data_IF_692595222486
#
_entry.id   IF_692595222486
#
_cell.length_a   1.000
_cell.length_b   1.000
_cell.length_c   1.000
_cell.angle_alpha   90.00
_cell.angle_beta   90.00
_cell.angle_gamma   90.00
#
_symmetry.space_group_name_H-M   'P 1'
#
loop_
_entity.id
_entity.type
_entity.pdbx_description
1 polymer ?
#
# COMPACT_ATOMS: atom_id res chain seq x y z
N UNK A 1 -14.58 12.79 -5.47
CA UNK A 1 -13.98 13.86 -5.70
C UNK A 1 -12.89 13.81 -6.03
N UNK A 2 -12.64 15.17 -6.62
CA UNK A 2 -11.34 15.69 -6.91
C UNK A 2 -10.23 17.09 -6.51
N UNK A 3 -9.88 16.99 -6.01
CA UNK A 3 -8.83 17.68 -5.47
C UNK A 3 -7.25 18.34 -6.14
N UNK A 4 -6.99 19.51 -6.39
CA UNK A 4 -5.68 19.94 -7.37
C UNK A 4 -5.11 20.70 -6.20
N UNK A 5 -4.13 20.31 -5.89
CA UNK A 5 -3.24 21.92 -4.75
C UNK A 5 -2.12 22.68 -5.93
N UNK A 6 -2.27 23.66 -6.66
CA UNK A 6 -1.47 24.09 -7.44
C UNK A 6 -0.83 25.21 -6.27
N UNK A 7 -0.95 25.40 -4.85
CA UNK A 7 0.40 26.23 -4.40
C UNK A 7 0.89 25.54 -3.51
N UNK A 8 1.94 26.38 -3.01
CA UNK A 8 2.29 26.30 -1.37
C UNK A 8 1.46 26.14 -0.59
N UNK A 9 1.04 25.27 0.67
CA UNK A 9 0.35 25.28 1.43
C UNK A 9 0.96 24.16 2.90
N UNK A 10 0.59 24.87 3.62
CA UNK A 10 0.57 23.91 5.26
C UNK A 10 0.27 22.27 5.14
N UNK A 11 -0.35 22.30 4.53
CA UNK A 11 -1.31 20.81 4.33
C UNK A 11 -2.51 20.76 3.33
N UNK A 12 -2.98 19.53 2.95
CA UNK A 12 -3.74 19.71 2.54
C UNK A 12 -4.71 18.37 2.73
N UNK A 13 -6.06 18.29 2.93
CA UNK A 13 -6.74 17.17 3.43
C UNK A 13 -7.76 16.97 2.80
N UNK A 14 -7.98 15.84 2.10
CA UNK A 14 -9.30 15.33 1.76
C UNK A 14 -10.16 13.83 2.75
N UNK A 15 -11.24 14.59 3.22
CA UNK A 15 -11.78 13.56 4.43
C UNK A 15 -13.22 13.45 3.99
N UNK A 16 -13.50 12.98 2.94
CA UNK A 16 -15.00 12.54 2.46
C UNK A 16 -15.28 11.12 3.22
N UNK A 17 -16.77 11.00 3.47
CA UNK A 17 -17.68 9.98 4.14
C UNK A 17 -18.51 9.58 3.16
N UNK A 18 -18.92 8.18 2.97
CA UNK A 18 -19.79 7.57 2.01
C UNK A 18 -20.88 7.05 3.03
N UNK A 19 -22.04 7.51 3.31
CA UNK A 19 -23.02 7.38 4.62
C UNK A 19 -24.26 6.74 3.42
N UNK A 20 -23.97 6.51 2.15
CA UNK A 20 -25.36 5.97 1.14
C UNK A 20 -24.66 4.68 0.05
N UNK A 21 -25.62 3.91 0.06
CA UNK A 21 -25.12 2.52 -0.95
C UNK A 21 -24.20 4.08 -2.22
N UNK A 22 -23.68 3.15 -2.79
CA UNK A 22 -23.29 4.00 -4.51
C UNK A 22 -22.92 2.93 -5.03
N UNK A 23 -23.02 3.20 -6.44
CA UNK A 23 -21.97 2.35 -7.66
C UNK A 23 -20.52 2.74 -7.51
N UNK A 24 -19.94 3.90 -7.53
CA UNK A 24 -18.58 4.07 -7.48
C UNK A 24 -18.15 5.29 -6.89
N UNK A 25 -17.19 5.12 -6.30
CA UNK A 25 -16.73 6.25 -5.17
C UNK A 25 -15.27 6.57 -5.72
N UNK A 26 -15.19 7.72 -5.75
CA UNK A 26 -13.59 8.26 -6.34
C UNK A 26 -12.84 9.40 -5.88
N UNK A 27 -11.99 9.45 -5.23
CA UNK A 27 -11.24 10.48 -4.61
C UNK A 27 -9.70 10.47 -5.34
N UNK A 28 -9.58 11.62 -5.71
CA UNK A 28 -8.47 11.84 -6.51
C UNK A 28 -7.58 13.62 -5.97
N UNK A 29 -6.91 13.19 -5.37
CA UNK A 29 -6.12 14.23 -4.72
C UNK A 29 -4.69 14.26 -5.76
N UNK A 30 -4.22 15.58 -5.86
CA UNK A 30 -2.68 15.57 -7.13
C UNK A 30 -2.23 16.80 -6.40
N UNK A 31 -1.23 16.69 -6.00
CA UNK A 31 -0.27 17.76 -5.04
C UNK A 31 0.67 18.06 -5.96
N UNK A 32 0.74 19.57 -6.69
CA UNK A 32 2.20 19.79 -7.87
C UNK A 32 3.00 20.74 -7.46
N UNK A 33 3.10 21.15 -5.75
CA UNK A 33 3.70 22.46 -5.26
C UNK A 33 4.21 21.76 -4.11
N UNK A 34 5.50 22.70 -3.26
CA UNK A 34 6.06 21.78 -1.77
C UNK A 34 4.70 21.79 -1.09
N UNK A 35 4.46 20.94 0.15
CA UNK A 35 3.37 20.76 0.91
C UNK A 35 4.09 20.08 2.35
N UNK A 36 3.41 20.26 3.60
CA UNK A 36 4.27 19.80 4.29
C UNK A 36 3.38 18.17 4.60
N UNK A 37 1.50 18.34 4.76
CA UNK A 37 1.24 16.75 4.93
C UNK A 37 0.13 16.85 3.29
N UNK A 38 0.43 16.28 2.58
CA UNK A 38 -1.10 15.48 2.02
C UNK A 38 -1.60 14.21 1.79
N UNK A 39 -2.95 14.69 3.03
CA UNK A 39 -3.51 13.49 2.96
C UNK A 39 -5.50 13.45 2.67
N UNK A 40 -4.99 12.07 1.93
CA UNK A 40 -6.34 11.73 1.89
C UNK A 40 -7.29 11.03 2.93
N UNK A 41 -8.40 10.78 3.13
CA UNK A 41 -9.01 9.72 4.02
C UNK A 41 -10.32 9.22 3.60
N UNK A 42 -10.22 7.76 3.20
CA UNK A 42 -11.84 7.62 2.60
C UNK A 42 -12.65 6.72 3.83
N UNK A 43 -13.88 7.21 4.29
CA UNK A 43 -14.59 5.98 5.42
C UNK A 43 -15.89 5.85 4.35
N UNK A 44 -16.15 4.60 4.41
CA UNK A 44 -16.94 4.18 3.97
C UNK A 44 -18.12 3.32 4.67
N UNK A 45 -19.31 4.10 5.15
CA UNK A 45 -20.38 3.12 5.98
C UNK A 45 -21.23 2.57 5.47
N UNK A 46 -21.52 2.50 4.38
CA UNK A 46 -22.44 1.45 3.17
C UNK A 46 -22.07 0.62 2.23
N UNK A 47 -22.69 0.09 1.46
CA UNK A 47 -21.89 -1.08 0.27
C UNK A 47 -22.16 0.03 -0.77
N UNK A 48 -20.70 0.07 -1.41
CA UNK A 48 -19.89 0.33 -2.15
C UNK A 48 -19.32 -1.03 -3.79
N UNK A 49 -19.82 -0.17 -5.06
CA UNK A 49 -19.72 -1.78 -6.01
C UNK A 49 -18.15 -0.95 -5.77
N UNK A 50 -17.56 -0.19 -6.44
CA UNK A 50 -16.27 -0.17 -6.66
C UNK A 50 -15.50 1.48 -5.45
N UNK A 51 -14.68 1.48 -5.04
CA UNK A 51 -13.54 2.84 -4.76
C UNK A 51 -12.42 2.99 -5.48
N UNK A 52 -12.35 3.29 -5.92
CA UNK A 52 -11.15 4.45 -6.23
C UNK A 52 -10.42 5.43 -5.67
N UNK A 53 -9.36 5.38 -5.18
CA UNK A 53 -8.58 6.57 -4.59
C UNK A 53 -6.91 6.70 -5.44
N UNK A 54 -6.78 8.11 -5.37
CA UNK A 54 -5.30 8.24 -6.28
C UNK A 54 -4.66 9.02 -5.26
N UNK A 55 -3.71 9.56 -4.76
CA UNK A 55 -2.99 10.38 -4.06
C UNK A 55 -1.57 10.26 -5.36
N UNK A 56 -1.43 11.79 -5.70
CA UNK A 56 -0.18 11.92 -6.34
C UNK A 56 0.39 12.77 -6.07
N UNK A 57 2.23 12.93 -5.32
CA UNK A 57 2.79 13.90 -4.96
C UNK A 57 3.58 14.12 -5.78
N UNK A 58 4.41 15.25 -6.87
CA UNK A 58 5.09 15.88 -7.54
C UNK A 58 5.99 16.22 -6.99
N UNK A 59 5.93 17.18 -5.95
CA UNK A 59 7.12 17.61 -5.71
C UNK A 59 6.74 17.56 -4.02
N UNK A 60 8.05 17.99 -3.32
CA UNK A 60 8.08 17.76 -1.76
C UNK A 60 7.66 17.45 -0.84
N UNK A 61 7.22 16.54 -0.03
CA UNK A 61 6.20 16.64 0.90
C UNK A 61 6.74 16.26 2.36
N UNK A 62 6.52 16.80 3.25
CA UNK A 62 6.99 16.04 4.76
C UNK A 62 6.34 14.45 4.70
N UNK A 63 5.05 14.53 4.35
CA UNK A 63 4.49 13.28 5.01
C UNK A 63 2.94 13.35 3.88
N UNK A 64 3.38 12.11 3.25
CA UNK A 64 1.89 11.57 2.57
C UNK A 64 1.16 10.24 3.31
N UNK A 65 -0.33 10.56 3.46
CA UNK A 65 -0.73 9.78 4.16
C UNK A 65 -1.97 9.47 3.13
N UNK A 66 -1.91 7.90 2.99
CA UNK A 66 -3.86 7.62 2.79
C UNK A 66 -4.22 6.57 3.10
N UNK A 67 -5.42 6.89 3.44
CA UNK A 67 -6.08 5.76 4.14
C UNK A 67 -7.76 5.35 3.87
N UNK A 68 -7.73 4.53 3.94
CA UNK A 68 -9.24 3.96 3.43
C UNK A 68 -9.83 3.35 4.47
N UNK A 69 -10.84 3.31 5.31
CA UNK A 69 -11.56 2.63 6.31
C UNK A 69 -13.33 2.10 5.64
N UNK A 70 -13.18 0.68 5.15
CA UNK A 70 -14.23 -0.10 4.23
C UNK A 70 -14.79 -1.09 6.10
N UNK A 71 -16.32 -0.74 5.90
CA UNK A 71 -16.87 -1.08 6.92
C UNK A 71 -18.10 -2.13 6.86
N UNK A 72 -18.05 -2.19 5.42
CA UNK A 72 -19.24 -2.32 4.78
C UNK A 72 -18.60 -3.22 3.36
N UNK A 73 -19.67 -4.01 2.66
CA UNK A 73 -19.55 -4.93 1.17
C UNK A 73 -18.87 -3.72 0.45
N UNK A 74 -17.50 -3.77 -0.19
CA UNK A 74 -17.51 -3.20 -1.45
C UNK A 74 -16.79 -4.88 -2.46
N UNK A 75 -17.41 -4.49 -3.61
CA UNK A 75 -16.57 -5.30 -4.85
C UNK A 75 -15.16 -5.36 -4.85
N UNK A 76 -15.21 -3.87 -5.49
CA UNK A 76 -13.53 -3.90 -5.53
C UNK A 76 -12.73 -2.75 -5.23
N UNK A 77 -11.53 -2.38 -4.55
CA UNK A 77 -10.77 -1.03 -3.72
C UNK A 77 -9.75 -1.15 -4.71
N UNK A 78 -9.59 -0.17 -5.60
CA UNK A 78 -8.49 0.58 -6.16
C UNK A 78 -7.71 1.58 -5.36
N UNK A 79 -6.20 1.44 -4.50
CA UNK A 79 -5.72 2.63 -4.32
C UNK A 79 -4.57 2.70 -4.93
N UNK A 80 -4.26 3.69 -5.18
CA UNK A 80 -2.89 3.95 -6.08
C UNK A 80 -2.07 5.44 -4.99
N UNK A 81 -1.04 5.17 -4.51
CA UNK A 81 -0.44 6.42 -4.38
C UNK A 81 1.48 6.42 -5.28
N UNK A 82 1.43 7.44 -5.87
CA UNK A 82 2.57 8.16 -6.43
C UNK A 82 3.28 9.17 -6.04
N UNK A 83 4.85 8.57 -6.20
CA UNK A 83 5.16 9.97 -5.20
C UNK A 83 6.50 10.05 -6.22
N UNK A 84 6.63 10.97 -7.10
CA UNK A 84 7.48 11.51 -7.89
C UNK A 84 8.40 11.77 -7.63
N UNK A 85 8.94 12.78 -6.17
CA UNK A 85 10.24 13.68 -5.57
C UNK A 85 9.94 12.98 -4.38
N UNK A 86 10.71 13.82 -3.29
CA UNK A 86 11.19 13.37 -2.20
C UNK A 86 9.78 13.80 -0.77
N UNK A 87 9.72 12.57 -0.40
CA UNK A 87 8.69 12.69 0.56
C UNK A 87 9.77 12.00 2.14
N UNK A 88 9.02 12.98 3.08
CA UNK A 88 9.94 12.21 4.38
C UNK A 88 9.25 11.11 4.61
N UNK A 89 8.36 10.68 5.24
CA UNK A 89 7.24 9.99 5.45
C UNK A 89 5.68 9.43 4.79
N UNK A 90 6.13 8.21 4.02
CA UNK A 90 4.68 7.64 3.26
C UNK A 90 4.13 6.60 3.89
N UNK A 91 2.32 6.90 4.15
CA UNK A 91 1.69 6.60 4.48
C UNK A 91 0.61 5.58 4.01
N UNK A 92 0.23 4.68 3.79
CA UNK A 92 -0.83 3.81 3.18
C UNK A 92 -1.58 2.42 4.10
N UNK A 93 -2.68 3.02 4.53
CA UNK A 93 -3.35 2.42 5.75
C UNK A 93 -5.32 1.93 5.18
N UNK A 94 -5.00 0.69 4.62
CA UNK A 94 -6.25 -0.01 4.85
C UNK A 94 -7.22 -0.98 5.33
N UNK A 95 -8.46 -0.85 5.97
CA UNK A 95 -8.86 -1.27 6.84
C UNK A 95 -10.22 -1.65 6.22
N UNK A 96 -10.82 -3.22 6.31
CA UNK A 96 -11.77 -3.99 5.94
C UNK A 96 -12.42 -4.70 6.62
N UNK A 97 -13.18 -4.37 7.40
CA UNK A 97 -14.17 -4.85 8.27
C UNK A 97 -15.23 -6.29 7.89
N UNK A 98 -15.50 -5.53 6.61
CA UNK A 98 -16.44 -6.84 5.69
C UNK A 98 -15.86 -7.39 4.35
N UNK A 99 -17.30 -8.02 3.79
CA UNK A 99 -16.49 -9.05 2.30
C UNK A 99 -15.99 -7.55 1.48
N UNK A 100 -14.82 -8.24 0.79
CA UNK A 100 -14.47 -7.14 -0.56
C UNK A 100 -13.70 -8.62 -1.72
N UNK A 101 -14.54 -8.30 -2.75
CA UNK A 101 -13.84 -9.21 -3.89
C UNK A 101 -12.74 -8.98 -4.18
N UNK A 102 -11.93 -7.79 -4.38
CA UNK A 102 -10.71 -7.63 -4.87
C UNK A 102 -10.20 -6.27 -3.95
N UNK A 103 -8.93 -6.27 -3.96
CA UNK A 103 -8.06 -5.22 -3.40
C UNK A 103 -6.69 -5.04 -4.46
N UNK A 104 -6.59 -3.90 -5.01
CA UNK A 104 -5.35 -3.37 -5.74
C UNK A 104 -4.89 -2.02 -4.78
N UNK A 105 -3.84 -2.55 -4.41
CA UNK A 105 -2.97 -1.52 -3.95
C UNK A 105 -1.29 -1.34 -4.93
N UNK A 106 -1.51 0.12 -5.59
CA UNK A 106 -0.28 0.07 -6.04
C UNK A 106 0.33 1.48 -5.88
N UNK A 107 2.21 1.00 -5.10
CA UNK A 107 2.90 2.13 -4.61
C UNK A 107 3.85 2.86 -5.76
N UNK A 108 4.01 3.75 -5.83
CA UNK A 108 5.72 3.95 -6.66
C UNK A 108 6.07 4.97 -5.88
N UNK A 109 7.44 4.97 -5.94
CA UNK A 109 8.34 6.22 -4.97
C UNK A 109 9.48 5.94 -6.16
N UNK A 110 9.55 6.81 -6.97
CA UNK A 110 10.45 7.25 -7.67
C UNK A 110 11.78 7.44 -7.36
N UNK A 111 11.78 8.33 -6.25
CA UNK A 111 12.72 9.18 -5.87
C UNK A 111 13.53 9.11 -4.43
N UNK A 112 13.19 9.21 -3.66
CA UNK A 112 13.49 9.60 -2.06
C UNK A 112 12.20 9.30 -1.14
N UNK A 113 12.45 8.51 -0.60
CA UNK A 113 11.64 8.31 1.04
C UNK A 113 12.29 7.84 2.05
N UNK A 114 12.20 8.65 2.70
CA UNK A 114 12.73 8.42 4.47
C UNK A 114 12.26 6.76 5.01
N UNK A 115 10.91 7.03 5.27
CA UNK A 115 9.84 5.88 5.84
C UNK A 115 9.25 5.36 5.13
N UNK A 116 8.88 4.47 4.38
CA UNK A 116 7.10 4.14 3.84
C UNK A 116 6.66 2.81 4.76
N UNK A 117 5.58 2.99 4.81
CA UNK A 117 4.46 1.98 5.57
C UNK A 117 3.51 1.89 5.03
N UNK A 118 3.11 0.76 4.81
CA UNK A 118 2.17 -0.34 4.09
C UNK A 118 1.39 -0.84 5.57
N UNK A 119 0.59 -0.67 5.50
CA UNK A 119 -0.38 -1.77 6.50
C UNK A 119 -1.69 -1.98 5.87
N UNK A 120 -2.08 -3.06 5.63
CA UNK A 120 -3.49 -3.70 5.42
C UNK A 120 -3.97 -4.66 6.47
N UNK A 121 -4.76 -4.76 7.15
CA UNK A 121 -6.02 -5.45 7.44
C UNK A 121 -7.34 -5.70 6.90
N UNK A 122 -7.47 -6.86 6.36
CA UNK A 122 -8.58 -7.38 5.95
C UNK A 122 -9.24 -8.75 7.24
N UNK A 123 -10.57 -8.37 7.56
CA UNK A 123 -11.02 -8.93 8.76
C UNK A 123 -11.97 -10.55 8.60
N UNK A 124 -12.35 -10.48 7.44
CA UNK A 124 -13.41 -11.19 6.57
C UNK A 124 -12.94 -12.33 5.44
N UNK A 125 -13.58 -11.26 4.30
CA UNK A 125 -13.31 -12.29 3.33
C UNK A 125 -12.56 -11.47 2.11
N UNK A 126 -11.46 -12.04 1.39
CA UNK A 126 -11.31 -11.32 -0.03
C UNK A 126 -10.97 -12.38 -0.62
N UNK A 127 -11.65 -11.93 -2.57
CA UNK A 127 -11.63 -13.08 -3.06
C UNK A 127 -9.78 -12.66 -3.68
N UNK A 128 -9.36 -11.64 -3.99
CA UNK A 128 -8.21 -11.44 -3.80
C UNK A 128 -7.31 -10.15 -3.51
N UNK A 129 -6.06 -10.52 -3.63
CA UNK A 129 -5.34 -9.25 -2.85
C UNK A 129 -4.22 -9.03 -3.01
N UNK A 130 -4.14 -7.81 -4.62
CA UNK A 130 -3.33 -7.21 -5.01
C UNK A 130 -1.82 -6.58 -4.90
N UNK A 131 -0.98 -6.59 -4.05
CA UNK A 131 0.13 -5.57 -3.82
C UNK A 131 1.08 -5.59 -4.61
N UNK A 132 1.42 -4.17 -4.89
CA UNK A 132 2.49 -3.99 -5.88
C UNK A 132 2.95 -2.46 -5.39
N UNK A 133 4.13 -2.79 -4.48
CA UNK A 133 4.82 -1.80 -3.95
C UNK A 133 6.03 -2.00 -4.80
N UNK A 134 6.73 -0.62 -5.47
CA UNK A 134 8.01 -0.09 -6.50
C UNK A 134 8.37 1.09 -5.69
N UNK A 135 9.80 0.95 -5.11
CA UNK A 135 10.31 1.96 -5.12
C UNK A 135 12.50 2.02 -5.60
N UNK A 136 12.64 2.92 -6.24
CA UNK A 136 13.42 2.95 -7.60
C UNK A 136 14.35 3.49 -6.97
N UNK A 137 15.10 4.02 -6.01
CA UNK A 137 16.24 4.72 -5.65
C UNK A 137 16.69 5.14 -4.10
N UNK A 138 15.84 5.46 -3.44
CA UNK A 138 16.69 5.91 -1.46
C UNK A 138 14.74 5.76 -0.61
N UNK A 139 15.58 4.75 -0.23
CA UNK A 139 14.43 4.82 1.29
C UNK A 139 14.94 3.85 2.32
N UNK A 140 15.22 4.76 3.30
CA UNK A 140 15.70 4.26 4.68
C UNK A 140 15.35 3.08 5.26
N UNK A 141 13.70 3.10 5.13
CA UNK A 141 13.26 1.97 5.89
C UNK A 141 12.01 1.78 5.61
N UNK A 142 11.68 0.22 5.15
CA UNK A 142 10.55 -0.14 4.44
C UNK A 142 9.49 -1.21 5.47
N UNK A 143 8.44 -0.76 5.96
CA UNK A 143 7.84 -1.41 6.67
C UNK A 143 6.27 -2.41 5.85
N UNK A 144 5.89 -3.25 5.69
CA UNK A 144 5.03 -4.36 4.93
C UNK A 144 3.87 -5.02 5.88
N UNK A 145 3.17 -4.28 6.65
CA UNK A 145 2.13 -5.17 7.19
C UNK A 145 1.02 -5.85 6.64
N UNK A 146 0.52 -7.09 6.44
CA UNK A 146 -0.36 -7.80 5.94
C UNK A 146 -1.27 -8.35 6.97
N UNK A 147 -2.12 -8.44 7.31
CA UNK A 147 -3.40 -9.00 8.28
C UNK A 147 -4.24 -9.32 7.66
N UNK A 148 -4.73 -11.18 7.98
CA UNK A 148 -6.09 -11.43 6.86
C UNK A 148 -6.65 -12.28 8.17
N UNK A 149 -7.85 -12.51 8.38
CA UNK A 149 -8.42 -13.02 9.84
C UNK A 149 -8.64 -14.57 9.64
N UNK A 150 -9.40 -13.98 8.22
CA UNK A 150 -10.52 -15.69 7.59
C UNK A 150 -10.40 -16.45 6.14
N UNK A 151 -10.87 -15.31 5.36
CA UNK A 151 -10.36 -16.36 4.32
C UNK A 151 -10.28 -15.42 2.95
N UNK A 152 -8.94 -15.87 2.32
CA UNK A 152 -8.42 -15.34 0.86
C UNK A 152 -8.36 -16.45 0.06
N UNK A 153 -8.70 -16.11 -1.08
CA UNK A 153 -8.94 -16.88 -1.85
C UNK A 153 -7.34 -16.51 -2.75
N UNK A 154 -6.94 -15.59 -3.31
CA UNK A 154 -5.42 -15.24 -3.70
C UNK A 154 -4.76 -14.12 -2.96
N UNK A 155 -3.91 -14.38 -2.33
CA UNK A 155 -2.86 -13.04 -2.25
C UNK A 155 -1.57 -12.93 -3.09
N UNK A 156 -1.32 -12.00 -3.70
CA UNK A 156 -0.21 -10.86 -4.61
C UNK A 156 0.62 -10.17 -4.31
N UNK A 157 1.83 -10.53 -4.07
CA UNK A 157 2.42 -8.89 -3.52
C UNK A 157 3.64 -9.25 -4.77
N UNK A 158 4.11 -8.63 -4.51
CA UNK A 158 5.20 -8.29 -5.75
C UNK A 158 5.85 -6.59 -5.51
N UNK A 159 6.96 -7.07 -4.39
CA UNK A 159 7.93 -5.84 -3.90
C UNK A 159 8.88 -5.69 -4.82
N UNK A 160 9.49 -4.88 -5.46
CA UNK A 160 10.64 -3.96 -6.46
C UNK A 160 11.29 -3.24 -5.42
N UNK A 161 12.60 -3.00 -4.81
CA UNK A 161 13.67 -2.06 -4.24
C UNK A 161 14.67 -2.10 -5.07
N UNK A 162 14.86 -1.12 -5.68
CA UNK A 162 16.22 -0.63 -6.11
C UNK A 162 16.70 0.20 -5.46
N UNK A 163 18.25 -0.15 -5.61
CA UNK A 163 19.19 0.90 -5.26
C UNK A 163 19.98 1.47 -3.95
N UNK A 164 18.72 1.69 -3.11
CA UNK A 164 19.26 1.76 -1.58
C UNK A 164 18.17 1.80 -0.78
N UNK A 165 17.73 0.53 -0.37
CA UNK A 165 17.32 0.69 1.64
C UNK A 165 18.12 0.36 2.35
N UNK A 166 18.07 0.26 3.86
CA UNK A 166 18.55 -0.02 4.62
C UNK A 166 18.04 -1.16 5.40
N UNK A 167 16.99 -1.18 5.94
CA UNK A 167 16.33 -2.12 6.39
C UNK A 167 14.62 -2.14 5.93
N UNK A 168 14.20 -3.88 5.75
CA UNK A 168 13.00 -4.48 5.40
C UNK A 168 12.53 -4.77 6.19
N UNK A 169 10.77 -4.49 6.91
CA UNK A 169 10.38 -5.45 7.85
C UNK A 169 9.24 -5.63 7.24
N UNK A 170 8.97 -7.21 6.77
CA UNK A 170 7.50 -7.92 5.99
C UNK A 170 6.75 -8.86 7.10
N UNK A 171 6.18 -8.59 8.04
CA UNK A 171 5.42 -9.11 9.00
C UNK A 171 4.19 -9.35 7.75
N UNK A 172 3.57 -11.33 7.42
CA UNK A 172 2.74 -11.45 7.08
C UNK A 172 1.69 -12.11 7.71
N UNK A 173 0.66 -12.29 7.84
CA UNK A 173 -0.29 -13.16 8.80
C UNK A 173 -1.30 -13.28 7.94
N UNK A 174 -1.26 -14.60 7.85
CA UNK A 174 -2.86 -15.01 7.48
C UNK A 174 -3.20 -16.32 8.62
N UNK A 175 -4.41 -15.32 8.86
CA UNK A 175 -5.13 -16.59 9.60
C UNK A 175 -6.71 -17.35 8.62
N UNK A 176 -6.70 -18.74 9.47
CA UNK A 176 -8.12 -19.61 9.22
C UNK A 176 -8.03 -20.06 7.66
N UNK A 177 -7.76 -19.47 6.55
CA UNK A 177 -8.33 -20.37 5.11
C UNK A 177 -7.34 -19.50 3.95
N UNK A 178 -6.30 -20.20 3.10
CA UNK A 178 -6.33 -19.33 1.73
C UNK A 178 -5.93 -20.26 0.50
N UNK A 179 -5.95 -20.38 -0.75
CA UNK A 179 -6.01 -21.03 -1.39
C UNK A 179 -4.70 -21.32 -2.14
N UNK A 180 -4.12 -19.90 -2.59
CA UNK A 180 -2.74 -19.60 -3.22
C UNK A 180 -2.46 -18.20 -2.63
N UNK A 181 -1.09 -18.21 -1.92
CA UNK A 181 -0.04 -17.36 -1.83
C UNK A 181 1.11 -17.04 -2.53
N UNK A 182 1.41 -15.88 -3.32
CA UNK A 182 2.16 -15.58 -4.64
C UNK A 182 3.04 -14.37 -3.85
N UNK A 183 4.33 -14.61 -3.33
CA UNK A 183 5.42 -12.93 -2.89
C UNK A 183 6.19 -13.29 -4.15
N UNK A 184 6.40 -12.29 -4.28
CA UNK A 184 7.83 -12.05 -5.54
C UNK A 184 8.27 -10.81 -4.64
N UNK A 185 9.72 -10.89 -4.13
CA UNK A 185 10.24 -9.36 -3.92
C UNK A 185 11.74 -9.70 -4.45
N UNK A 186 11.78 -8.71 -5.23
CA UNK A 186 13.30 -8.77 -5.76
C UNK A 186 14.26 -6.82 -5.05
N UNK A 187 15.31 -7.27 -4.42
CA UNK A 187 15.89 -6.75 -4.03
C UNK A 187 17.47 -6.34 -4.38
N UNK A 188 17.38 -5.31 -5.15
CA UNK A 188 18.63 -4.59 -5.67
C UNK A 188 19.34 -3.72 -4.62
N UNK A 189 20.57 -3.85 -4.31
CA UNK A 189 21.47 -3.40 -2.85
C UNK A 189 22.50 -2.99 -3.30
N UNK A 190 23.43 -2.02 -2.09
CA UNK A 190 24.81 -2.07 -2.04
C UNK A 190 24.92 -2.73 -0.11
N UNK A 191 24.20 -2.06 0.38
CA UNK A 191 24.17 -2.52 2.18
C UNK A 191 22.35 -2.56 2.96
N UNK A 192 22.33 -3.90 3.21
CA UNK A 192 20.97 -4.10 3.63
C UNK A 192 20.37 -5.05 4.94
N UNK A 193 19.84 -4.70 5.86
CA UNK A 193 19.79 -6.24 6.72
C UNK A 193 17.73 -6.64 5.80
N UNK A 194 17.61 -7.36 6.11
CA UNK A 194 16.05 -8.24 5.76
C UNK A 194 15.60 -8.68 6.46
N UNK A 195 14.14 -8.56 7.07
CA UNK A 195 13.63 -9.18 7.90
C UNK A 195 12.19 -9.71 7.52
N UNK A 196 11.62 -10.72 7.14
CA UNK A 196 10.69 -11.55 6.67
C UNK A 196 9.89 -12.48 7.69
N UNK A 197 8.96 -12.21 8.04
CA UNK A 197 8.00 -12.79 9.09
C UNK A 197 6.60 -13.35 8.10
N UNK A 198 6.59 -15.11 7.82
CA UNK A 198 5.36 -15.25 7.09
C UNK A 198 4.88 -15.97 8.11
N UNK A 199 3.26 -15.95 8.90
CA UNK A 199 2.48 -16.76 9.44
C UNK A 199 1.56 -17.10 8.65
N UNK A 200 1.20 -18.37 8.53
CA UNK A 200 -0.21 -19.19 8.00
C UNK A 200 -0.29 -20.04 9.11
N UNK A 201 -1.79 -19.50 9.42
CA UNK A 201 -2.13 -20.74 10.30
C UNK A 201 -3.19 -21.10 9.85
N UNK A 202 -4.00 -22.55 9.38
CA UNK A 202 -4.92 -23.39 8.66
C UNK A 202 -4.99 -22.85 7.71
N UNK A 203 -4.94 -24.21 6.51
CA UNK A 203 -5.37 -24.80 5.52
C UNK A 203 -4.71 -23.65 4.20
N UNK A 204 -3.55 -23.98 3.77
CA UNK A 204 -3.48 -23.30 2.45
C UNK A 204 -3.23 -24.27 1.79
N UNK A 205 -3.45 -24.13 0.68
CA UNK A 205 -3.32 -25.09 -0.60
C UNK A 205 -1.72 -25.17 -1.00
N UNK A 206 -1.43 -23.68 -2.03
CA UNK A 206 -0.30 -23.71 -1.84
C UNK A 206 0.23 -22.39 -1.62
N UNK A 207 1.63 -22.51 -1.55
CA UNK A 207 2.63 -21.40 -1.40
C UNK A 207 3.21 -21.43 -2.29
N UNK A 208 3.94 -20.26 -2.83
CA UNK A 208 4.79 -19.45 -3.65
C UNK A 208 5.79 -18.36 -3.63
N UNK A 209 6.86 -18.58 -2.95
CA UNK A 209 7.97 -17.59 -2.55
C UNK A 209 9.19 -17.52 -3.86
N UNK A 210 9.44 -16.10 -4.22
CA UNK A 210 10.52 -15.61 -4.74
C UNK A 210 10.93 -14.68 -4.19
N UNK A 211 12.26 -14.44 -3.80
CA UNK A 211 13.41 -13.89 -3.23
C UNK A 211 14.45 -13.82 -4.21
N UNK A 212 14.68 -12.40 -4.36
CA UNK A 212 16.12 -13.05 -4.99
C UNK A 212 16.47 -11.14 -4.53
N UNK A 213 17.77 -11.11 -4.08
CA UNK A 213 18.79 -10.46 -3.68
C UNK A 213 20.13 -10.40 -4.35
N UNK A 214 20.35 -9.30 -5.11
CA UNK A 214 21.36 -8.45 -5.66
C UNK A 214 22.19 -7.57 -4.77
N UNK A 215 23.50 -7.98 -4.75
CA UNK A 215 24.26 -7.00 -4.00
C UNK A 215 25.31 -6.64 -4.95
N UNK A 216 25.00 -5.31 -5.32
CA UNK A 216 26.59 -4.78 -6.12
C UNK A 216 27.84 -4.22 -5.14
N UNK A 217 28.69 -5.17 -6.02
CA UNK A 217 30.08 -5.06 -4.94
C UNK A 217 30.63 -3.93 -5.96
N UNK A 218 31.04 -2.73 -4.96
CA UNK A 218 32.09 -2.17 -5.70
C UNK A 218 33.27 -2.19 -5.86
N UNK A 219 33.85 -2.74 -6.74
CA UNK A 219 35.11 -3.13 -6.63
C UNK A 219 36.26 -1.96 -6.53
N UNK A 220 37.09 -1.77 -5.32
CA UNK A 220 37.66 0.09 -5.66
C UNK A 220 38.92 -0.35 -6.31
#
# INVERSE_FOLDING_TARGET
>A
MHLEVEKETQGTYMHPEVEKETQDTYMHLKVMQETQNAHTHLEIEKETQDIYMHLKVEKETQDAYMHLEAKKETQTIYMILEVEKETQDTYIHLEVEKETQNIYMHLEVEKETQDTYIHLEVEKETQGTYLHPEVEKETQDTYMYLEVEKETQDTYMHLEVKKETHDMYMPLEVEKETQDTYIHLEVQKERQDTYIHLEVEKETQDTYMHLEIKKESHDT
#
